data_IF_062572125053
#
_entry.id   IF_062572125053
#
_cell.length_a   1.000
_cell.length_b   1.000
_cell.length_c   1.000
_cell.angle_alpha   90.00
_cell.angle_beta   90.00
_cell.angle_gamma   90.00
#
_symmetry.space_group_name_H-M   'P 1'
#
loop_
_entity.id
_entity.type
_entity.pdbx_description
1 polymer ?
#
# COMPACT_ATOMS: atom_id res chain seq x y z
N UNK A 1 11.49 11.65 -3.09
CA UNK A 1 12.40 10.23 -2.92
C UNK A 1 10.86 9.50 -2.68
N UNK A 2 10.41 8.56 -2.53
CA UNK A 2 9.45 7.87 -2.36
C UNK A 2 8.99 6.98 -0.96
N UNK A 3 10.03 6.15 -0.60
CA UNK A 3 10.12 5.55 0.16
C UNK A 3 10.93 5.49 1.32
N UNK A 4 11.43 5.10 2.48
CA UNK A 4 12.15 4.02 2.91
C UNK A 4 12.29 4.13 4.35
N UNK A 5 12.35 3.12 4.98
CA UNK A 5 12.01 2.81 6.77
C UNK A 5 10.78 3.32 7.10
N UNK A 6 9.68 2.54 6.71
CA UNK A 6 8.61 3.23 7.53
C UNK A 6 8.37 2.08 8.16
N UNK A 7 7.45 2.25 9.55
CA UNK A 7 7.34 1.34 10.04
C UNK A 7 5.62 1.82 10.63
N UNK A 8 4.49 1.26 10.30
CA UNK A 8 3.02 1.24 10.82
C UNK A 8 2.06 -0.31 11.23
N UNK A 9 1.91 0.01 12.13
CA UNK A 9 0.99 -0.82 12.83
C UNK A 9 0.02 -0.48 13.61
N UNK A 10 -1.68 -0.67 13.12
CA UNK A 10 -2.59 -0.24 13.06
C UNK A 10 -3.52 -1.86 13.67
N UNK A 11 -4.19 -1.40 14.76
CA UNK A 11 -4.96 -2.88 15.01
C UNK A 11 -6.49 -2.14 14.43
N UNK A 12 -7.47 -3.44 14.05
CA UNK A 12 -8.66 -3.91 13.77
C UNK A 12 -9.64 -2.75 13.97
N UNK A 13 -10.38 -1.79 13.17
CA UNK A 13 -11.56 -0.86 13.27
C UNK A 13 -10.60 0.17 13.49
N UNK A 14 -9.64 0.56 13.15
CA UNK A 14 -8.96 1.91 13.42
C UNK A 14 -8.88 2.32 11.94
N UNK A 15 -8.97 3.46 11.72
CA UNK A 15 -9.28 4.75 10.96
C UNK A 15 -8.09 5.46 10.53
N UNK A 16 -6.67 5.27 9.80
CA UNK A 16 -6.01 6.59 9.85
C UNK A 16 -5.92 7.26 8.79
N UNK A 17 -5.22 8.55 9.07
CA UNK A 17 -5.01 9.33 8.18
C UNK A 17 -3.80 9.35 7.37
N UNK A 18 -3.58 9.52 6.50
CA UNK A 18 -1.87 10.11 5.98
C UNK A 18 -1.88 10.98 5.43
N UNK A 19 -1.60 12.12 6.34
CA UNK A 19 -1.19 13.76 5.69
C UNK A 19 0.24 13.99 5.47
N UNK A 20 1.15 15.17 4.66
CA UNK A 20 2.08 15.48 4.05
C UNK A 20 1.41 16.38 2.52
N UNK A 21 2.93 17.31 2.54
CA UNK A 21 3.16 18.01 1.30
C UNK A 21 2.82 17.02 -0.37
N UNK A 22 2.82 17.97 -1.03
CA UNK A 22 3.18 17.52 -2.25
C UNK A 22 3.82 16.84 -2.45
N UNK A 23 4.27 15.38 -3.26
CA UNK A 23 5.23 14.61 -3.67
C UNK A 23 5.41 13.67 -2.43
N UNK A 24 5.37 14.08 -1.44
CA UNK A 24 5.72 13.48 -0.03
C UNK A 24 6.09 11.77 -0.07
N UNK A 25 5.19 10.95 -1.03
CA UNK A 25 4.96 10.02 -1.25
C UNK A 25 3.54 9.03 -0.74
N UNK A 26 2.55 10.04 -0.09
CA UNK A 26 1.46 8.77 0.27
C UNK A 26 0.62 8.61 -0.83
N UNK A 27 0.38 8.74 -2.24
CA UNK A 27 0.17 7.89 -2.86
C UNK A 27 1.18 6.88 -3.35
N UNK A 28 2.31 6.68 -3.45
CA UNK A 28 2.98 5.90 -3.07
C UNK A 28 3.28 4.29 -1.95
N UNK A 29 2.91 5.24 -1.09
CA UNK A 29 2.60 4.58 -0.02
C UNK A 29 1.18 3.55 -0.04
N UNK A 30 0.14 3.86 -0.41
CA UNK A 30 -1.03 3.63 -0.04
C UNK A 30 -0.73 2.17 -1.53
N UNK A 31 -0.32 2.29 -2.81
CA UNK A 31 -0.46 1.49 -3.96
C UNK A 31 1.00 0.50 -3.00
N UNK A 32 1.80 0.65 -2.32
CA UNK A 32 2.50 -0.55 -2.04
C UNK A 32 1.74 -1.11 -0.76
N UNK A 33 1.17 -0.34 0.06
CA UNK A 33 0.05 -1.41 0.89
C UNK A 33 -1.45 -2.05 0.34
N UNK A 34 -1.53 -1.42 -1.17
CA UNK A 34 -2.90 -2.09 -1.27
C UNK A 34 -1.79 -3.54 -2.51
N UNK A 35 -0.77 -3.39 -2.74
CA UNK A 35 0.06 -4.86 -3.00
C UNK A 35 0.12 -4.61 -4.60
N UNK A 36 -0.37 -3.09 -4.78
CA UNK A 36 -0.61 -2.61 -6.37
C UNK A 36 1.49 -2.42 -6.87
N UNK A 37 2.45 -2.53 -5.82
CA UNK A 37 3.73 -1.61 -6.30
C UNK A 37 3.91 -3.24 -5.18
N UNK A 38 4.94 -3.61 -5.91
CA UNK A 38 5.97 -4.04 -7.05
C UNK A 38 4.62 -5.17 -8.13
N UNK A 39 3.65 -5.57 -7.83
CA UNK A 39 2.72 -6.48 -8.24
C UNK A 39 2.27 -6.09 -9.68
N UNK A 40 1.92 -4.72 -10.01
CA UNK A 40 1.15 -4.14 -11.13
C UNK A 40 1.89 -3.23 -11.42
N UNK A 41 2.07 -2.41 -10.91
CA UNK A 41 3.21 -1.25 -11.22
C UNK A 41 4.52 -1.83 -10.74
N UNK A 42 5.72 -2.13 -11.77
CA UNK A 42 7.28 -2.10 -11.52
C UNK A 42 7.47 -0.77 -11.47
N UNK A 43 8.38 -1.52 -9.82
CA UNK A 43 9.52 -0.87 -8.82
C UNK A 43 9.82 -2.08 -7.78
N UNK A 44 11.10 -1.39 -6.83
CA UNK A 44 11.48 -2.00 -5.86
C UNK A 44 10.62 -1.98 -4.69
N UNK A 45 10.37 -2.77 -3.69
CA UNK A 45 10.20 -3.21 -2.77
C UNK A 45 10.96 -4.40 -1.89
N UNK A 46 11.07 -3.30 -0.64
CA UNK A 46 12.06 -4.33 0.28
C UNK A 46 11.54 -4.05 1.97
N UNK A 47 11.93 -4.63 2.62
CA UNK A 47 11.27 -5.19 3.92
C UNK A 47 9.88 -5.93 4.34
N UNK A 48 8.83 -5.97 5.12
CA UNK A 48 7.81 -6.54 5.41
C UNK A 48 6.34 -5.94 5.21
N UNK A 49 5.32 -6.29 4.41
CA UNK A 49 4.11 -5.93 4.55
C UNK A 49 3.29 -6.67 4.68
N UNK A 50 2.37 -6.53 6.01
CA UNK A 50 1.63 -7.78 6.09
C UNK A 50 0.04 -7.14 6.45
N UNK A 51 -0.83 -7.90 6.55
CA UNK A 51 -2.13 -7.73 6.97
C UNK A 51 -2.78 -9.30 7.67
N UNK A 52 -2.50 -9.09 8.78
CA UNK A 52 -2.80 -10.14 9.58
C UNK A 52 -1.59 -11.32 9.29
N UNK A 53 -1.88 -12.23 9.12
CA UNK A 53 -0.85 -13.47 8.29
C UNK A 53 -0.49 -13.74 6.85
N UNK A 54 -1.24 -12.38 6.01
CA UNK A 54 -1.11 -12.16 4.19
C UNK A 54 -0.07 -11.11 4.27
N UNK A 55 0.89 -11.53 3.16
CA UNK A 55 1.61 -10.71 2.72
C UNK A 55 1.59 -10.76 1.15
N UNK A 56 1.90 -9.46 0.38
CA UNK A 56 1.29 -9.47 -1.25
C UNK A 56 2.59 -10.14 -1.61
N UNK A 57 4.26 -10.37 -1.05
CA UNK A 57 5.10 -10.84 -1.85
C UNK A 57 4.93 -12.59 -1.69
N UNK A 58 4.14 -12.82 -0.66
CA UNK A 58 3.90 -14.79 -0.80
C UNK A 58 2.39 -15.26 -1.45
N UNK A 59 1.50 -14.08 -1.26
CA UNK A 59 0.52 -14.54 -1.75
C UNK A 59 -0.16 -13.31 -1.94
N UNK A 60 0.08 -13.09 -3.21
CA UNK A 60 -0.75 -11.52 -3.70
C UNK A 60 -1.69 -12.00 -4.02
N UNK A 61 -2.89 -13.21 -4.55
CA UNK A 61 -4.13 -12.71 -4.95
C UNK A 61 -4.77 -13.22 -3.45
N UNK A 62 -4.64 -13.98 -2.48
CA UNK A 62 -4.99 -13.81 -1.32
C UNK A 62 -5.16 -12.16 -0.54
N UNK A 63 -3.62 -11.77 -0.66
CA UNK A 63 -3.46 -10.69 -0.23
C UNK A 63 -4.53 -9.55 -0.56
N UNK A 64 -4.80 -9.75 -2.02
CA UNK A 64 -5.98 -8.72 -2.69
C UNK A 64 -6.75 -9.27 -2.43
N UNK A 65 -8.02 -10.56 -1.75
CA UNK A 65 -8.95 -10.44 -1.52
C UNK A 65 -9.47 -10.29 -0.06
N UNK A 66 -8.29 -9.26 0.15
CA UNK A 66 -8.27 -8.49 1.88
C UNK A 66 -8.14 -7.09 1.81
N UNK A 67 -8.00 -6.67 1.00
CA UNK A 67 -6.95 -5.11 0.35
C UNK A 67 -7.47 -4.48 -0.53
N UNK A 68 -7.76 -2.87 -0.73
CA UNK A 68 -8.65 -2.48 -2.20
C UNK A 68 -8.03 -1.32 -1.68
N UNK A 69 -7.95 -0.43 -2.96
CA UNK A 69 -7.72 1.07 -2.91
C UNK A 69 -8.69 1.67 -3.65
N UNK A 70 -9.33 2.83 -3.45
CA UNK A 70 -10.21 3.57 -3.95
C UNK A 70 -8.96 4.93 -4.34
N UNK A 71 -9.11 4.94 -5.64
CA UNK A 71 -8.36 5.91 -6.56
C UNK A 71 -9.10 7.52 -6.26
N UNK A 72 -7.82 8.23 -6.19
CA UNK A 72 -8.27 9.91 -6.19
C UNK A 72 -9.30 10.29 -7.34
N UNK A 73 -9.08 9.47 -8.74
CA UNK A 73 -10.47 9.53 -9.72
C UNK A 73 -10.68 8.30 -10.14
N UNK A 74 -11.71 7.50 -10.46
CA UNK A 74 -12.22 6.05 -10.85
C UNK A 74 -12.26 6.18 -12.39
N UNK A 75 -12.29 7.76 -13.48
CA UNK A 75 -12.71 7.79 -14.80
C UNK A 75 -12.00 8.92 -15.17
N UNK A 76 -11.79 8.32 -16.58
CA UNK A 76 -11.32 9.24 -17.17
C UNK A 76 -9.72 9.57 -18.26
N UNK A 77 -8.89 8.60 -18.52
CA UNK A 77 -8.50 8.64 -19.76
C UNK A 77 -9.52 7.71 -21.18
#
# INVERSE_FOLDING_TARGET
>A
SALKHISVDAEFGHVIGIIGNHHAGKTSLCRVLAGIVPTIISGDVTGTIQVGSLSPNLDWQKYNQQTGVVLQNPAGQ
#
